data_IF_978084739646
#
_entry.id   IF_978084739646
#
_cell.length_a   1.000
_cell.length_b   1.000
_cell.length_c   1.000
_cell.angle_alpha   90.00
_cell.angle_beta   90.00
_cell.angle_gamma   90.00
#
_symmetry.space_group_name_H-M   'P 1'
#
loop_
_entity.id
_entity.type
_entity.pdbx_description
1 polymer ?
#
# COMPACT_ATOMS: atom_id res chain seq x y z
N UNK A 1 -8.62 36.52 -15.21
CA UNK A 1 -8.92 36.76 -13.68
C UNK A 1 -7.70 35.83 -12.92
N UNK A 2 -6.96 36.11 -11.98
CA UNK A 2 -5.89 35.23 -11.17
C UNK A 2 -6.45 34.33 -10.92
N UNK A 3 -6.12 32.93 -11.16
CA UNK A 3 -6.53 32.05 -9.96
C UNK A 3 -6.36 32.46 -8.49
N UNK A 4 -7.36 32.16 -8.01
CA UNK A 4 -6.92 32.05 -6.25
C UNK A 4 -5.95 31.13 -5.47
N UNK A 5 -5.49 30.22 -6.56
CA UNK A 5 -4.70 29.48 -6.17
C UNK A 5 -2.68 30.17 -5.77
N UNK A 6 -3.41 31.09 -7.09
CA UNK A 6 -1.67 31.83 -7.29
C UNK A 6 -1.35 33.14 -6.11
N UNK A 7 -2.32 33.08 -4.97
CA UNK A 7 -2.34 33.60 -4.04
C UNK A 7 -2.05 33.58 -3.01
N UNK A 8 -2.09 32.11 -3.01
CA UNK A 8 -1.72 31.16 -1.70
C UNK A 8 -0.46 31.27 -1.09
N UNK A 9 0.17 31.94 -0.48
CA UNK A 9 1.37 32.01 0.09
C UNK A 9 1.49 30.60 1.43
N UNK A 10 2.48 29.87 0.78
CA UNK A 10 2.28 28.72 1.83
C UNK A 10 3.94 29.07 2.60
N UNK A 11 3.36 28.60 4.03
CA UNK A 11 4.06 29.81 5.10
C UNK A 11 5.16 27.77 5.28
N UNK A 12 6.10 27.70 4.92
CA UNK A 12 6.97 26.19 5.33
C UNK A 12 7.39 26.19 6.73
N UNK A 13 6.57 25.34 7.46
CA UNK A 13 6.72 24.68 8.91
C UNK A 13 7.47 23.98 9.21
N UNK A 14 9.46 24.44 9.46
CA UNK A 14 10.44 23.91 9.37
C UNK A 14 10.12 23.26 10.98
N UNK A 15 9.84 21.83 11.18
CA UNK A 15 9.54 21.20 12.43
C UNK A 15 11.29 21.19 12.64
N UNK A 16 11.71 21.67 14.10
CA UNK A 16 13.50 21.19 14.48
C UNK A 16 13.36 19.94 14.67
N UNK A 17 15.09 19.34 14.36
CA UNK A 17 15.28 18.16 14.68
C UNK A 17 14.25 17.57 15.74
N UNK A 18 14.45 16.16 15.89
CA UNK A 18 13.94 15.67 17.30
C UNK A 18 15.35 15.67 17.75
N UNK A 19 15.06 15.81 19.30
CA UNK A 19 16.39 16.04 20.40
C UNK A 19 16.56 14.31 20.79
N UNK A 20 16.18 13.59 20.32
CA UNK A 20 16.09 12.15 20.10
C UNK A 20 16.73 11.54 19.26
N UNK A 21 17.49 10.99 17.97
CA UNK A 21 17.50 9.83 17.58
C UNK A 21 17.63 8.68 17.58
N UNK A 22 16.55 8.05 17.13
CA UNK A 22 16.88 6.25 17.20
C UNK A 22 17.38 5.44 15.69
N UNK A 23 18.46 5.30 15.67
CA UNK A 23 18.91 4.24 15.27
C UNK A 23 18.89 2.83 14.71
N UNK A 24 18.25 2.57 13.60
CA UNK A 24 17.68 1.17 13.20
C UNK A 24 18.45 0.95 11.39
N UNK A 25 19.35 -0.38 12.17
CA UNK A 25 20.02 -0.70 11.00
C UNK A 25 18.88 -2.40 10.29
N UNK A 26 19.09 -2.39 9.25
CA UNK A 26 18.25 -3.33 7.95
C UNK A 26 19.32 -3.54 6.86
N UNK A 27 18.80 -4.57 5.94
CA UNK A 27 19.10 -4.77 4.71
C UNK A 27 18.36 -3.82 3.87
N UNK A 28 17.49 -3.56 4.13
CA UNK A 28 16.26 -3.01 3.30
C UNK A 28 15.52 -1.72 4.24
N UNK A 29 15.49 -0.68 3.54
CA UNK A 29 14.77 0.42 4.31
C UNK A 29 13.57 0.88 3.32
N UNK A 30 12.25 0.69 3.63
CA UNK A 30 11.37 1.06 2.99
C UNK A 30 10.64 2.26 3.34
N UNK A 31 10.68 3.61 3.08
CA UNK A 31 9.65 4.64 2.97
C UNK A 31 8.58 5.10 2.35
N UNK A 32 7.57 4.91 3.01
CA UNK A 32 5.88 4.75 2.65
C UNK A 32 5.36 3.53 2.68
N UNK A 33 4.47 3.29 3.88
CA UNK A 33 3.66 2.02 3.80
C UNK A 33 2.29 1.80 3.23
N UNK A 34 2.04 2.48 1.84
CA UNK A 34 1.36 2.50 0.93
C UNK A 34 1.04 0.95 0.19
N UNK A 35 0.34 0.64 -0.73
CA UNK A 35 0.43 -0.68 -1.43
C UNK A 35 2.06 -1.20 -1.99
N UNK A 36 2.20 0.36 -2.95
CA UNK A 36 3.67 0.34 -3.04
C UNK A 36 4.71 -0.47 -2.37
N UNK A 37 5.35 0.47 -1.32
CA UNK A 37 6.03 0.26 -0.19
C UNK A 37 5.57 -1.41 0.55
N UNK A 38 4.60 -1.92 0.95
CA UNK A 38 3.96 -2.39 1.58
C UNK A 38 4.29 -3.90 0.51
N UNK A 39 4.34 -4.05 -1.01
CA UNK A 39 4.14 -5.02 -1.66
C UNK A 39 6.16 -5.13 -1.50
N UNK A 40 6.87 -4.01 -1.49
CA UNK A 40 8.38 -3.90 -1.93
C UNK A 40 8.41 -4.68 -0.68
N UNK A 41 8.13 -3.91 0.81
CA UNK A 41 8.86 -4.54 1.59
C UNK A 41 8.76 -5.97 2.23
N UNK A 42 7.29 -6.39 2.09
CA UNK A 42 6.62 -7.95 1.70
C UNK A 42 8.17 -8.75 0.97
N UNK A 43 7.72 -8.60 -0.53
CA UNK A 43 8.97 -8.87 -1.30
C UNK A 43 10.53 -9.13 -0.76
N UNK A 44 10.85 -7.71 -0.31
CA UNK A 44 12.42 -8.25 0.25
C UNK A 44 12.51 -8.89 1.10
N UNK A 45 11.30 -9.04 2.26
CA UNK A 45 11.59 -9.47 3.49
C UNK A 45 11.90 -11.37 3.35
N UNK A 46 11.11 -11.95 1.86
CA UNK A 46 11.04 -13.17 1.53
C UNK A 46 11.94 -13.94 0.74
N UNK A 47 12.26 -12.97 0.20
CA UNK A 47 14.31 -12.62 -0.20
C UNK A 47 15.16 -13.29 0.93
N UNK A 48 14.42 -13.12 2.36
CA UNK A 48 15.12 -13.43 3.48
C UNK A 48 16.40 -12.09 3.35
N UNK A 49 15.86 -10.59 3.22
CA UNK A 49 16.30 -9.62 3.73
C UNK A 49 15.89 -8.83 5.00
N UNK A 50 16.53 -8.32 5.79
CA UNK A 50 16.02 -7.49 7.15
C UNK A 50 15.63 -6.49 6.32
N UNK A 51 14.17 -6.12 7.07
CA UNK A 51 12.94 -5.35 6.49
C UNK A 51 12.61 -4.11 7.33
N UNK A 52 12.97 -2.99 7.14
CA UNK A 52 12.30 -0.98 7.82
C UNK A 52 11.30 -1.01 7.14
N UNK A 53 10.37 -0.60 7.54
CA UNK A 53 8.79 -0.22 6.97
C UNK A 53 8.90 1.07 7.06
N UNK A 54 8.94 2.78 7.24
CA UNK A 54 8.79 3.63 7.37
C UNK A 54 7.32 3.99 6.93
N UNK A 55 6.64 5.05 7.79
CA UNK A 55 5.38 5.75 7.43
C UNK A 55 5.37 7.04 8.43
N UNK A 56 4.82 8.35 7.63
CA UNK A 56 4.14 9.29 8.89
C UNK A 56 2.76 9.22 9.24
N UNK A 57 2.13 8.00 8.56
CA UNK A 57 1.15 7.89 9.46
C UNK A 57 1.03 6.67 10.18
N UNK A 58 -0.06 6.69 11.11
CA UNK A 58 0.04 5.31 11.97
C UNK A 58 -0.76 3.75 11.43
N UNK A 59 -0.77 3.65 10.06
CA UNK A 59 -1.13 2.80 9.53
C UNK A 59 -0.95 2.48 8.36
N UNK A 60 -0.83 1.03 8.07
CA UNK A 60 -0.52 0.39 6.57
C UNK A 60 -1.11 0.36 5.39
N UNK A 61 -1.16 0.57 4.43
CA UNK A 61 -2.11 0.42 3.28
C UNK A 61 -2.31 1.44 2.42
N UNK A 62 -2.20 3.32 3.16
CA UNK A 62 -2.13 4.09 2.16
C UNK A 62 -3.23 4.31 1.76
N UNK A 63 -3.39 5.06 0.86
CA UNK A 63 -4.85 5.40 0.28
C UNK A 63 -5.76 4.17 -0.54
N UNK A 64 -5.13 2.84 -0.38
CA UNK A 64 -5.84 1.74 -0.82
C UNK A 64 -6.90 1.25 0.41
N UNK A 65 -6.21 1.08 1.79
CA UNK A 65 -6.96 1.04 2.96
C UNK A 65 -7.75 2.51 3.74
N UNK A 66 -7.00 3.75 3.57
CA UNK A 66 -7.85 4.84 4.64
C UNK A 66 -8.68 6.18 3.27
N UNK A 67 -8.69 5.40 2.12
CA UNK A 67 -9.35 6.66 1.48
C UNK A 67 -10.87 6.18 1.00
N UNK A 68 -11.20 5.09 1.22
CA UNK A 68 -12.56 4.66 0.89
C UNK A 68 -13.10 4.34 -0.55
N UNK A 69 -11.60 3.86 -0.71
CA UNK A 69 -12.10 4.16 -2.68
C UNK A 69 -12.66 2.48 -3.03
N UNK A 70 -12.03 1.64 -2.34
CA UNK A 70 -12.30 0.04 -2.52
C UNK A 70 -11.94 -0.58 -3.89
N UNK A 71 -11.14 -0.08 -4.82
CA UNK A 71 -11.43 -0.47 -5.98
C UNK A 71 -9.89 -0.67 -6.77
N UNK A 72 -9.66 -1.85 -7.06
CA UNK A 72 -8.56 -1.93 -7.79
C UNK A 72 -8.73 -1.65 -9.07
N UNK A 73 -7.94 -0.67 -9.70
CA UNK A 73 -8.04 -0.51 -11.53
C UNK A 73 -6.52 -1.13 -12.06
N UNK A 74 -6.65 -1.46 -13.72
CA UNK A 74 -5.60 -1.55 -14.06
C UNK A 74 -4.51 -2.71 -13.77
N UNK A 75 -5.40 -3.66 -12.99
CA UNK A 75 -4.66 -5.28 -12.12
C UNK A 75 -4.83 -6.20 -13.18
N UNK A 76 -6.21 -6.01 -14.53
CA UNK A 76 -6.40 -6.47 -15.74
C UNK A 76 -6.77 -5.55 -17.11
N UNK A 77 -6.23 -6.78 -18.13
CA UNK A 77 -6.43 -5.78 -19.31
C UNK A 77 -7.76 -5.84 -19.52
N UNK A 78 -7.81 -4.79 -20.87
CA UNK A 78 -9.42 -4.82 -20.91
C UNK A 78 -10.09 -6.09 -21.92
N UNK A 79 -10.88 -5.86 -22.54
CA UNK A 79 -11.99 -7.46 -23.00
C UNK A 79 -11.11 -7.34 -24.46
N UNK A 80 -10.94 -8.24 -25.14
CA UNK A 80 -11.99 -9.55 -24.93
C UNK A 80 -11.07 -10.65 -23.65
N UNK A 81 -9.96 -10.53 -23.48
CA UNK A 81 -9.11 -11.38 -22.76
C UNK A 81 -8.88 -11.27 -21.27
N UNK A 82 -9.28 -10.27 -20.87
CA UNK A 82 -9.00 -9.72 -19.10
C UNK A 82 -7.87 -10.91 -18.41
N UNK A 83 -6.52 -10.27 -19.10
CA UNK A 83 -5.37 -10.79 -18.70
C UNK A 83 -4.66 -10.05 -17.76
N UNK A 84 -4.60 -10.79 -17.00
CA UNK A 84 -4.42 -10.34 -15.17
C UNK A 84 -2.77 -9.35 -15.85
N UNK A 85 -2.43 -8.59 -15.29
CA UNK A 85 -1.04 -7.59 -15.46
C UNK A 85 -0.08 -7.31 -14.32
N UNK A 86 -0.30 -7.54 -13.04
CA UNK A 86 -0.01 -7.30 -11.86
C UNK A 86 -0.10 -8.08 -10.96
N UNK A 87 1.04 -9.15 -10.50
CA UNK A 87 1.49 -10.42 -10.58
C UNK A 87 2.17 -10.61 -8.47
N UNK A 88 2.74 -11.13 -8.33
CA UNK A 88 3.33 -11.37 -6.84
C UNK A 88 2.29 -11.33 -5.89
N UNK A 89 2.47 -9.70 -5.08
CA UNK A 89 1.38 -9.62 -4.02
C UNK A 89 0.11 -9.54 -4.12
N UNK A 90 -0.35 -9.17 -5.15
CA UNK A 90 -1.67 -9.43 -6.14
C UNK A 90 -2.22 -10.42 -5.96
N UNK A 91 -1.46 -11.51 -6.54
CA UNK A 91 -2.16 -13.33 -6.20
C UNK A 91 -2.18 -13.03 -5.10
N UNK A 92 -1.04 -13.04 -3.68
CA UNK A 92 -1.70 -13.53 -2.38
C UNK A 92 -3.07 -12.95 -1.87
N UNK A 93 -3.39 -11.58 -2.38
CA UNK A 93 -4.10 -10.93 -2.18
C UNK A 93 -5.90 -11.85 -2.43
N UNK A 94 -5.66 -12.17 -3.97
CA UNK A 94 -7.03 -12.60 -4.98
C UNK A 94 -6.80 -13.89 -4.18
N UNK A 95 -6.26 -15.08 -3.53
CA UNK A 95 -5.92 -15.81 -3.23
C UNK A 95 -6.64 -16.03 -1.47
N UNK A 96 -6.12 -14.47 -0.63
CA UNK A 96 -6.52 -15.04 0.59
C UNK A 96 -7.90 -14.38 0.46
N UNK A 97 -7.81 -13.39 0.10
CA UNK A 97 -9.11 -12.22 0.14
C UNK A 97 -10.22 -12.67 -0.31
N UNK A 98 -10.45 -13.61 -1.75
CA UNK A 98 -11.28 -14.31 -2.88
C UNK A 98 -12.34 -15.10 -2.12
N UNK A 99 -11.54 -16.40 -1.19
CA UNK A 99 -12.31 -16.90 -0.93
C UNK A 99 -13.67 -16.62 0.53
N UNK A 100 -13.42 -15.48 1.22
CA UNK A 100 -14.10 -14.80 2.56
C UNK A 100 -15.03 -14.14 1.71
N UNK A 101 -15.08 -13.80 0.34
CA UNK A 101 -15.90 -12.96 -0.03
C UNK A 101 -15.60 -11.76 -0.20
N UNK A 102 -14.38 -11.16 0.37
CA UNK A 102 -13.96 -9.84 0.54
C UNK A 102 -13.42 -9.15 -0.67
N UNK A 103 -13.31 -9.97 -2.10
CA UNK A 103 -13.17 -9.23 -3.43
C UNK A 103 -14.27 -9.56 -4.33
N UNK A 104 -14.93 -9.13 -5.23
CA UNK A 104 -16.12 -8.63 -6.22
C UNK A 104 -15.42 -8.13 -7.61
N UNK A 105 -15.35 -8.96 -8.46
CA UNK A 105 -14.74 -8.88 -10.10
C UNK A 105 -16.01 -8.70 -10.71
N UNK A 106 -15.91 -7.24 -11.41
CA UNK A 106 -17.25 -6.52 -12.17
C UNK A 106 -16.18 -6.53 -13.47
N UNK A 107 -16.84 -7.26 -14.82
CA UNK A 107 -16.12 -7.31 -16.04
C UNK A 107 -16.87 -6.64 -16.87
N UNK A 108 -16.42 -5.64 -17.92
CA UNK A 108 -17.22 -4.96 -18.58
C UNK A 108 -16.05 -5.08 -19.88
N UNK A 109 -15.82 -3.25 -20.19
CA UNK A 109 -14.36 -3.21 -20.99
C UNK A 109 -13.54 -3.24 -20.76
N UNK A 110 -13.14 -3.06 -19.07
CA UNK A 110 -12.57 -3.52 -18.27
C UNK A 110 -12.88 -4.58 -16.65
N UNK A 111 -12.09 -4.98 -16.34
CA UNK A 111 -11.72 -5.83 -14.90
C UNK A 111 -11.90 -4.65 -14.04
N UNK A 112 -12.46 -4.47 -13.16
CA UNK A 112 -12.43 -4.15 -11.76
C UNK A 112 -12.28 -4.68 -10.52
N UNK A 113 -11.75 -4.52 -9.70
CA UNK A 113 -11.76 -4.92 -8.93
C UNK A 113 -12.22 -4.49 -7.56
N UNK A 114 -13.24 -4.64 -7.11
CA UNK A 114 -14.12 -4.53 -5.51
C UNK A 114 -13.42 -4.68 -4.57
N UNK A 115 -12.97 -4.17 -3.08
CA UNK A 115 -12.27 -5.09 -2.24
C UNK A 115 -12.92 -4.33 -1.07
N UNK A 116 -12.73 -5.33 -0.13
CA UNK A 116 -13.14 -5.02 1.43
C UNK A 116 -11.44 -4.13 2.02
N UNK A 117 -11.77 -2.83 2.44
CA UNK A 117 -10.78 -1.76 3.20
C UNK A 117 -9.97 -2.24 4.16
N UNK A 118 -10.84 -2.99 5.11
CA UNK A 118 -10.64 -3.61 5.92
C UNK A 118 -10.15 -4.68 6.44
N UNK A 119 -10.82 -5.88 5.50
CA UNK A 119 -9.92 -7.23 5.25
C UNK A 119 -8.27 -6.66 4.41
N UNK A 120 -8.18 -6.02 3.82
CA UNK A 120 -7.25 -5.55 2.95
C UNK A 120 -6.25 -5.18 3.72
N UNK A 121 -6.61 -3.81 4.85
CA UNK A 121 -5.69 -3.82 5.62
C UNK A 121 -5.35 -4.25 6.98
N UNK A 122 -5.85 -5.42 7.45
CA UNK A 122 -5.82 -6.67 8.27
C UNK A 122 -5.15 -7.76 7.63
N UNK A 123 -4.75 -8.04 6.42
CA UNK A 123 -4.09 -8.39 5.57
C UNK A 123 -2.91 -8.05 5.45
N UNK A 124 -2.79 -7.11 5.02
CA UNK A 124 -1.25 -6.65 4.73
C UNK A 124 -0.76 -6.39 6.35
N UNK A 125 -1.45 -6.26 7.45
CA UNK A 125 -0.30 -5.77 8.47
C UNK A 125 -0.03 -7.61 9.11
N UNK A 126 -1.07 -8.15 9.05
CA UNK A 126 -0.84 -9.67 9.85
C UNK A 126 0.68 -10.76 8.49
N UNK A 127 0.20 -9.79 7.35
CA UNK A 127 1.54 -10.76 6.00
C UNK A 127 3.19 -9.86 7.01
N UNK A 128 2.91 -8.32 6.67
CA UNK A 128 4.22 -7.21 7.47
C UNK A 128 4.71 -8.68 8.69
N UNK A 129 3.51 -8.54 9.64
CA UNK A 129 4.04 -8.97 11.05
C UNK A 129 4.44 -10.59 11.14
N UNK A 130 3.78 -11.56 10.22
CA UNK A 130 4.47 -12.71 10.02
C UNK A 130 5.74 -12.82 9.73
N UNK A 131 6.33 -12.04 8.79
CA UNK A 131 7.62 -12.09 7.53
C UNK A 131 8.39 -11.53 8.76
N UNK A 132 8.21 -10.78 9.72
CA UNK A 132 9.26 -10.04 10.87
C UNK A 132 9.44 -8.71 10.52
N UNK A 133 8.96 -8.33 9.21
CA UNK A 133 9.42 -6.85 8.88
C UNK A 133 8.76 -5.87 9.96
N UNK A 134 9.55 -4.61 10.36
CA UNK A 134 9.88 -3.83 11.14
C UNK A 134 9.72 -2.78 10.92
N UNK A 135 8.17 -2.36 11.62
CA UNK A 135 7.66 -0.89 11.50
C UNK A 135 8.26 0.11 12.30
N UNK A 136 7.91 1.09 11.59
CA UNK A 136 8.03 2.48 12.29
C UNK A 136 7.06 3.59 11.66
N UNK A 137 5.58 3.90 12.58
CA UNK A 137 4.58 4.80 11.59
C UNK A 137 4.37 5.24 13.04
#
# INVERSE_FOLDING_TARGET
MPHALTELKLDAVVKPPAETVHEVSADVCVVGAGIAGSSAAIESARLGRSVVLVDSLPLIGGQMVHSLIGLFCGVFGNAPRYTQLTHGVFDDIFRELGPSGDLHFSRSHTTTVFYNEVALGRWLEQTIRSLGIKTIL
#
